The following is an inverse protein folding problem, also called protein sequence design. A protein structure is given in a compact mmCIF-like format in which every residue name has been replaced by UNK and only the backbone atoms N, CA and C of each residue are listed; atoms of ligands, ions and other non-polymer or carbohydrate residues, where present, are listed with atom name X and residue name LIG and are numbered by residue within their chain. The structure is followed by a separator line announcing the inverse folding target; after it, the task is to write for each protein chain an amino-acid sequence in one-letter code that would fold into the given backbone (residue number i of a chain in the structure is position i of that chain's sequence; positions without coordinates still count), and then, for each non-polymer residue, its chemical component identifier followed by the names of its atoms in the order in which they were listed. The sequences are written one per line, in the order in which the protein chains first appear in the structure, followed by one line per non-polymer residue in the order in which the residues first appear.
data_IF_246560786978
#
_entry.id   IF_246560786978
#
_cell.length_a   1.000
_cell.length_b   1.000
_cell.length_c   1.000
_cell.angle_alpha   90.00
_cell.angle_beta   90.00
_cell.angle_gamma   90.00
#
_symmetry.space_group_name_H-M   'P 1'
#
loop_
_entity.id
_entity.type
_entity.pdbx_description
1 polymer ?
#
# COMPACT_ATOMS: atom_id res chain seq x y z
N UNK A 1 4.63 -19.43 6.12
CA UNK A 1 3.73 -19.16 6.93
C UNK A 1 2.33 -19.01 6.78
N UNK A 2 1.30 -19.02 6.87
CA UNK A 2 0.31 -18.66 7.00
C UNK A 2 -0.12 -17.10 7.43
N UNK A 3 -0.34 -16.26 6.18
CA UNK A 3 -1.02 -15.28 7.38
C UNK A 3 -2.24 -14.69 8.27
N UNK A 4 -2.06 -14.25 9.16
CA UNK A 4 -3.24 -14.29 10.16
C UNK A 4 -4.53 -13.62 9.34
N UNK A 5 -5.59 -14.45 9.33
CA UNK A 5 -6.66 -13.83 8.67
C UNK A 5 -7.35 -12.89 9.72
N UNK A 6 -7.74 -11.89 9.59
CA UNK A 6 -8.34 -10.58 10.23
C UNK A 6 -9.40 -10.77 11.13
N UNK A 7 -8.89 -11.57 12.79
CA UNK A 7 -10.21 -12.40 13.02
C UNK A 7 -11.10 -11.03 14.37
N UNK A 8 -10.77 -9.55 14.13
CA UNK A 8 -11.70 -8.47 14.55
C UNK A 8 -12.18 -7.13 13.60
N UNK A 9 -12.55 -5.90 14.58
CA UNK A 9 -13.10 -4.91 13.73
C UNK A 9 -12.18 -4.43 13.15
N UNK A 10 -11.01 -4.20 13.04
CA UNK A 10 -9.79 -3.30 12.68
C UNK A 10 -8.65 -4.54 12.12
N UNK A 11 -6.92 -3.75 11.99
CA UNK A 11 -5.96 -4.42 12.00
C UNK A 11 -5.61 -5.03 13.23
N UNK A 12 -4.74 -5.95 13.28
CA UNK A 12 -3.76 -6.49 14.43
C UNK A 12 -2.65 -5.68 14.70
N UNK A 13 -3.14 -5.11 16.02
CA UNK A 13 -1.64 -3.91 16.28
C UNK A 13 -0.84 -4.42 16.96
N UNK A 14 -0.44 -5.93 17.22
CA UNK A 14 0.28 -6.54 18.18
C UNK A 14 1.55 -6.72 17.90
N UNK A 15 1.78 -6.92 16.26
CA UNK A 15 2.95 -6.62 15.80
C UNK A 15 3.31 -5.10 15.61
N UNK A 16 2.88 -4.14 15.80
CA UNK A 16 3.24 -3.45 15.19
C UNK A 16 4.77 -2.93 15.90
N UNK A 17 6.13 -2.23 14.65
CA UNK A 17 7.30 -1.91 15.63
C UNK A 17 7.49 -1.01 14.64
N UNK A 18 8.95 -0.18 14.92
CA UNK A 18 9.53 0.99 13.82
C UNK A 18 9.14 2.16 14.27
N UNK A 19 9.51 2.64 13.26
CA UNK A 19 8.81 4.56 13.07
C UNK A 19 7.40 4.35 13.09
N UNK A 20 6.58 3.46 12.51
CA UNK A 20 4.74 3.70 12.37
C UNK A 20 4.34 3.32 14.15
N UNK A 21 5.14 2.60 14.86
CA UNK A 21 4.84 2.64 16.17
C UNK A 21 5.27 3.60 17.45
N UNK A 22 6.33 4.68 16.37
CA UNK A 22 6.38 5.52 18.05
C UNK A 22 6.08 6.59 17.14
N UNK A 23 5.32 6.70 15.54
CA UNK A 23 4.60 7.78 16.17
C UNK A 23 3.41 7.54 16.24
N UNK A 24 2.67 6.57 16.70
CA UNK A 24 1.58 5.76 17.24
C UNK A 24 0.44 5.91 15.97
N UNK A 25 0.79 5.03 14.71
CA UNK A 25 -0.13 5.16 13.85
C UNK A 25 -0.83 3.63 14.41
N UNK A 26 -2.61 4.38 13.49
CA UNK A 26 -3.59 3.60 14.26
C UNK A 26 -4.05 3.23 12.85
N UNK A 27 -4.32 3.70 11.75
CA UNK A 27 -5.21 3.74 11.12
C UNK A 27 -6.32 4.02 10.80
N UNK A 28 -7.16 3.07 9.81
CA UNK A 28 -8.44 3.50 10.17
C UNK A 28 -9.21 2.72 11.33
N UNK A 29 -8.51 1.76 12.35
CA UNK A 29 -8.86 1.33 13.87
C UNK A 29 -9.93 2.20 14.86
N UNK A 30 -10.93 1.54 15.23
CA UNK A 30 -11.99 1.93 15.67
C UNK A 30 -12.82 3.48 15.47
N UNK A 31 -12.89 3.07 13.54
CA UNK A 31 -13.77 3.75 12.47
C UNK A 31 -14.94 3.48 11.98
N UNK A 32 -15.08 3.61 10.92
CA UNK A 32 -15.97 3.07 10.48
C UNK A 32 -15.53 1.27 9.80
N UNK A 33 -16.47 0.24 9.81
CA UNK A 33 -15.52 -1.01 9.28
C UNK A 33 -16.72 -1.35 7.92
N UNK A 34 -16.29 -1.48 6.89
CA UNK A 34 -16.74 -1.35 5.43
C UNK A 34 -15.99 -2.77 4.58
N UNK A 35 -16.68 -3.62 4.35
CA UNK A 35 -16.18 -4.96 3.37
C UNK A 35 -16.92 -4.63 2.21
N UNK A 36 -15.56 -4.80 1.13
CA UNK A 36 -15.44 -4.31 -0.20
C UNK A 36 -15.37 -6.09 -0.83
N UNK A 37 -16.14 -5.99 -2.12
CA UNK A 37 -16.10 -6.83 -3.27
C UNK A 37 -16.36 -6.36 -4.74
N UNK A 38 -15.83 -5.16 -4.80
CA UNK A 38 -15.60 -4.62 -6.04
C UNK A 38 -14.64 -3.50 -5.73
N UNK A 39 -13.96 -3.56 -7.00
CA UNK A 39 -12.61 -2.27 -7.54
C UNK A 39 -13.44 -0.79 -7.48
N UNK A 40 -14.96 -0.64 -7.52
CA UNK A 40 -15.49 0.92 -7.05
C UNK A 40 -15.84 1.14 -5.41
N UNK A 41 -16.27 0.10 -5.31
CA UNK A 41 -15.88 0.04 -3.79
C UNK A 41 -14.73 0.45 -2.92
N UNK A 42 -14.02 -0.56 -3.35
CA UNK A 42 -12.39 -0.11 -2.47
C UNK A 42 -12.29 0.88 -2.91
N UNK A 43 -12.45 1.62 -3.89
CA UNK A 43 -11.81 3.21 -4.47
C UNK A 43 -13.12 4.13 -3.89
N UNK A 44 -14.53 3.92 -3.81
CA UNK A 44 -14.52 5.26 -2.73
C UNK A 44 -14.74 4.91 -1.40
N UNK A 45 -14.59 4.00 -0.97
CA UNK A 45 -13.94 3.83 0.57
C UNK A 45 -12.23 4.76 1.07
N UNK A 46 -11.75 4.28 0.28
CA UNK A 46 -10.25 4.64 0.15
C UNK A 46 -10.05 6.20 -0.12
N UNK A 47 -10.38 6.67 -0.97
CA UNK A 47 -10.34 7.80 -1.43
C UNK A 47 -10.72 9.25 -0.79
N UNK A 48 -11.39 9.09 0.41
CA UNK A 48 -12.02 10.14 1.28
C UNK A 48 -10.93 9.95 2.91
N UNK A 49 -11.02 11.10 3.70
CA UNK A 49 -10.13 10.77 4.71
C UNK A 49 -11.22 10.58 6.31
N UNK A 50 -12.14 9.55 5.62
CA UNK A 50 -13.16 9.16 6.94
C UNK A 50 -12.39 7.66 7.75
N UNK A 51 -12.14 7.71 8.96
CA UNK A 51 -11.28 6.80 9.03
C UNK A 51 -12.14 5.43 9.06
N UNK A 52 -11.68 3.96 8.67
CA UNK A 52 -12.03 3.34 7.98
C UNK A 52 -11.47 1.72 7.91
N UNK A 53 -11.63 0.74 8.73
CA UNK A 53 -11.35 -0.33 8.23
C UNK A 53 -12.02 -0.86 6.93
N UNK A 54 -11.41 -0.86 6.22
CA UNK A 54 -12.07 -1.05 4.79
C UNK A 54 -11.34 -2.85 4.97
N UNK A 55 -12.37 -3.83 4.91
CA UNK A 55 -11.60 -5.22 4.41
C UNK A 55 -12.29 -5.64 3.37
N UNK A 56 -11.35 -6.72 2.54
CA UNK A 56 -11.26 -7.38 1.23
C UNK A 56 -12.49 -8.78 1.63
N UNK A 57 -13.63 -8.64 1.13
CA UNK A 57 -14.31 -9.80 1.42
C UNK A 57 -14.59 -10.57 -0.28
N UNK A 58 -13.66 -9.89 -1.24
CA UNK A 58 -13.03 -10.91 -2.11
C UNK A 58 -11.34 -10.72 -3.17
N UNK A 59 -11.33 -11.75 -3.69
CA UNK A 59 -9.99 -10.99 -4.40
C UNK A 59 -10.88 -10.12 -5.32
N UNK A 60 -9.97 -8.80 -5.72
CA UNK A 60 -10.63 -7.94 -6.39
C UNK A 60 -9.34 -7.93 -7.96
N UNK A 61 -10.09 -7.42 -9.07
CA UNK A 61 -9.42 -7.45 -10.57
C UNK A 61 -9.78 -6.75 -11.16
N UNK A 62 -9.31 -5.98 -12.37
CA UNK A 62 -9.79 -5.07 -13.25
C UNK A 62 -8.80 -5.27 -14.07
N UNK A 63 -9.22 -5.45 -15.24
CA UNK A 63 -8.74 -5.29 -16.79
C UNK A 63 -7.62 -4.29 -17.24
N UNK A 64 -7.74 -3.41 -16.49
CA UNK A 64 -6.55 -2.70 -16.84
C UNK A 64 -6.13 -2.01 -15.54
N UNK A 65 -5.60 -1.52 -15.54
CA UNK A 65 -4.46 -0.28 -14.19
C UNK A 65 -5.93 0.54 -13.48
N UNK A 66 -5.94 0.43 -12.34
CA UNK A 66 -6.80 0.91 -11.40
C UNK A 66 -6.08 1.38 -10.43
N UNK A 67 -5.72 2.83 -10.31
CA UNK A 67 -4.89 3.66 -9.36
C UNK A 67 -5.99 3.92 -8.70
N UNK A 68 -5.69 3.72 -7.25
CA UNK A 68 -6.42 4.48 -6.07
C UNK A 68 -5.70 5.38 -4.96
N UNK A 69 -5.90 6.69 -4.67
CA UNK A 69 -5.75 7.70 -4.17
C UNK A 69 -6.27 7.85 -3.09
N UNK A 70 -5.46 7.13 -2.20
CA UNK A 70 -6.37 6.86 -0.98
C UNK A 70 -6.02 7.94 0.21
N UNK A 71 -7.10 8.48 1.00
CA UNK A 71 -6.95 9.96 2.02
C UNK A 71 -6.28 8.95 3.03
N UNK A 72 -6.62 9.78 4.21
CA UNK A 72 -6.34 9.65 5.66
C UNK A 72 -6.87 8.54 6.74
N UNK A 73 -6.07 7.53 7.66
CA UNK A 73 -6.94 7.27 8.61
C UNK A 73 -7.39 5.79 8.06
N UNK A 74 -7.15 5.08 7.10
CA UNK A 74 -7.12 4.19 6.21
C UNK A 74 -6.64 2.42 7.21
N UNK A 75 -7.51 1.75 7.27
CA UNK A 75 -6.44 0.74 7.21
C UNK A 75 -7.44 -0.52 5.97
N UNK A 76 -6.79 -0.65 5.51
CA UNK A 76 -7.08 -1.46 4.28
C UNK A 76 -6.42 -2.89 4.51
N UNK A 77 -7.27 -4.27 4.51
CA UNK A 77 -7.26 -5.16 5.09
C UNK A 77 -7.53 -6.48 4.31
N UNK A 78 -6.76 -7.66 3.99
CA UNK A 78 -7.13 -8.54 3.60
C UNK A 78 -7.79 -9.32 4.33
N UNK A 79 -8.57 -10.61 4.30
CA UNK A 79 -9.50 -11.38 4.94
C UNK A 79 -9.26 -12.94 4.34
N UNK A 80 -9.94 -13.49 5.16
CA UNK A 80 -10.11 -15.13 4.25
C UNK A 80 -10.79 -15.14 3.53
N UNK A 81 -11.79 -14.22 3.06
CA UNK A 81 -12.70 -13.77 1.61
C UNK A 81 -11.79 -13.42 0.44
N UNK A 82 -10.48 -12.47 0.59
CA UNK A 82 -9.82 -12.11 -0.55
C UNK A 82 -9.10 -11.42 0.27
N UNK A 83 -7.74 -11.45 -0.53
CA UNK A 83 -6.56 -10.59 -0.02
C UNK A 83 -6.03 -10.33 -1.48
N UNK A 84 -6.13 -10.33 -2.36
CA UNK A 84 -5.47 -9.90 -3.83
C UNK A 84 -6.23 -8.85 -4.53
N UNK A 85 -5.26 -8.10 -4.82
CA UNK A 85 -5.72 -6.80 -6.07
C UNK A 85 -4.66 -7.29 -7.07
N UNK A 86 -5.88 -7.29 -8.19
CA UNK A 86 -5.03 -7.41 -9.55
C UNK A 86 -5.08 -6.39 -10.32
N UNK A 87 -4.26 -5.78 -10.89
CA UNK A 87 -3.92 -4.38 -11.55
C UNK A 87 -4.82 -3.06 -11.07
N UNK A 88 -4.46 -3.32 -9.78
CA UNK A 88 -5.16 -2.48 -8.71
C UNK A 88 -4.02 -2.12 -7.72
N UNK A 89 -3.78 -0.73 -7.91
CA UNK A 89 -3.07 0.43 -7.26
C UNK A 89 -3.00 1.15 -6.05
N UNK A 90 -2.25 1.66 -5.37
CA UNK A 90 -2.68 2.24 -4.04
C UNK A 90 -1.41 3.37 -4.79
N UNK A 91 -2.05 4.20 -4.30
CA UNK A 91 -1.09 5.96 -4.20
C UNK A 91 -1.86 6.66 -2.81
N UNK A 92 -0.72 7.18 -2.39
CA UNK A 92 -1.13 7.97 -1.43
C UNK A 92 -1.28 9.34 -1.66
N UNK A 93 -3.03 9.70 -1.52
CA UNK A 93 -3.59 11.24 -2.01
C UNK A 93 -2.95 11.98 -0.68
N UNK A 94 -2.82 13.28 -1.55
CA UNK A 94 -2.59 14.89 -0.67
C UNK A 94 -2.43 14.96 0.19
N UNK A 95 -4.12 14.49 1.46
CA UNK A 95 -3.83 13.86 2.50
C UNK A 95 -3.87 12.98 3.29
N UNK A 96 -3.31 11.49 2.64
CA UNK A 96 -3.07 10.33 2.80
C UNK A 96 -2.29 10.56 4.58
N UNK A 97 -2.24 9.62 5.80
CA UNK A 97 -1.73 9.71 6.88
C UNK A 97 -2.00 9.10 7.44
N UNK A 98 -1.69 8.61 8.40
CA UNK A 98 -2.40 7.48 9.60
C UNK A 98 -3.07 6.17 8.45
N UNK A 99 -1.95 5.53 7.96
CA UNK A 99 -2.66 4.44 7.13
C UNK A 99 -1.85 2.87 7.38
N UNK A 100 -2.67 2.30 7.11
CA UNK A 100 -2.81 0.51 7.60
C UNK A 100 -2.49 0.06 6.53
N UNK A 101 -1.47 -1.08 5.99
CA UNK A 101 -1.99 -1.97 5.02
C UNK A 101 -1.39 -3.46 5.55
N UNK A 102 -2.42 -4.09 5.21
CA UNK A 102 -2.24 -5.58 6.13
C UNK A 102 -2.67 -6.81 5.01
N UNK A 103 -2.12 -7.86 5.21
CA UNK A 103 -2.44 -9.21 4.52
C UNK A 103 -2.93 -8.95 3.38
N UNK A 104 -2.17 -8.19 2.48
CA UNK A 104 -2.70 -7.89 0.91
C UNK A 104 -2.06 -9.01 -0.29
N UNK A 105 -2.11 -9.62 -1.65
CA UNK A 105 -1.29 -9.53 -1.89
C UNK A 105 -1.61 -8.75 -3.70
N UNK A 106 -0.92 -8.22 -3.94
CA UNK A 106 -0.68 -7.75 -5.36
C UNK A 106 0.04 -8.41 -6.56
N UNK A 107 -0.37 -8.27 -7.61
CA UNK A 107 -0.20 -8.46 -8.74
C UNK A 107 -0.63 -7.72 -9.67
N UNK A 108 -0.21 -8.04 -11.06
CA UNK A 108 -0.23 -7.12 -12.39
C UNK A 108 0.49 -7.95 -13.69
N UNK A 109 -0.40 -7.39 -14.86
CA UNK A 109 -0.58 -7.79 -16.00
C UNK A 109 1.37 -7.22 -16.23
N UNK A 110 1.81 -8.08 -17.11
CA UNK A 110 3.20 -8.19 -17.68
C UNK A 110 3.35 -6.37 -18.57
N UNK A 111 2.26 -6.24 -19.01
CA UNK A 111 2.29 -4.76 -19.58
C UNK A 111 2.30 -3.31 -18.81
N UNK A 112 2.41 -3.31 -17.51
CA UNK A 112 2.09 -2.53 -16.60
C UNK A 112 3.58 -2.06 -15.78
N UNK A 113 4.33 -2.27 -16.33
CA UNK A 113 6.16 -2.05 -15.75
C UNK A 113 6.67 -1.02 -16.25
N UNK A 114 6.45 0.37 -16.67
CA UNK A 114 6.66 1.74 -16.92
C UNK A 114 7.18 2.19 -15.23
N UNK A 115 7.71 3.02 -15.56
CA UNK A 115 8.13 4.08 -14.02
C UNK A 115 6.71 4.18 -13.66
N UNK A 116 5.81 4.13 -13.51
CA UNK A 116 4.78 4.69 -12.83
C UNK A 116 3.86 3.78 -12.30
N UNK A 117 4.13 2.60 -12.81
CA UNK A 117 3.49 1.09 -12.55
C UNK A 117 3.65 0.49 -11.32
N UNK A 118 3.98 1.33 -9.97
CA UNK A 118 3.90 0.66 -8.34
C UNK A 118 3.03 0.42 -8.27
N UNK A 119 2.81 -0.76 -7.89
CA UNK A 119 1.26 -1.31 -7.19
C UNK A 119 1.27 -0.54 -5.71
N UNK A 120 2.37 -0.13 -4.95
CA UNK A 120 1.74 0.49 -4.03
C UNK A 120 2.71 2.20 -4.09
N UNK A 121 2.37 3.14 -4.02
CA UNK A 121 3.07 4.21 -4.01
C UNK A 121 2.97 6.00 -3.06
N UNK A 122 3.51 5.34 -1.40
CA UNK A 122 3.43 6.44 -0.81
C UNK A 122 4.93 7.79 -1.12
N UNK A 123 4.24 8.72 -1.75
CA UNK A 123 4.68 9.72 -1.54
C UNK A 123 4.36 11.31 -0.52
N UNK A 124 3.69 11.14 0.65
CA UNK A 124 2.87 12.09 1.00
C UNK A 124 2.62 11.93 2.41
N UNK A 125 1.90 12.90 3.23
CA UNK A 125 1.79 12.35 4.75
C UNK A 125 3.21 11.95 5.90
N UNK A 126 2.36 11.10 6.75
CA UNK A 126 3.25 9.94 7.76
C UNK A 126 2.69 9.34 8.44
N UNK A 127 2.85 8.19 9.16
CA UNK A 127 1.95 7.55 10.35
C UNK A 127 1.96 6.25 9.05
N UNK A 128 2.76 5.53 8.83
CA UNK A 128 2.70 4.52 7.67
C UNK A 128 2.89 3.09 8.19
N UNK A 129 1.94 2.25 8.27
CA UNK A 129 2.38 0.65 8.44
C UNK A 129 1.63 -0.40 7.45
N UNK A 130 3.23 -0.76 6.77
CA UNK A 130 2.82 -1.93 5.63
C UNK A 130 3.32 -3.46 6.18
N UNK A 131 2.53 -3.69 6.14
CA UNK A 131 2.49 -5.39 6.81
C UNK A 131 1.91 -6.75 6.26
N UNK A 132 2.73 -7.60 6.37
CA UNK A 132 2.20 -8.74 5.84
C UNK A 132 1.82 -8.99 4.28
N UNK A 133 2.49 -7.88 3.74
CA UNK A 133 2.10 -7.93 2.04
C UNK A 133 2.79 -9.07 1.57
N UNK A 134 2.25 -9.44 -0.07
CA UNK A 134 3.27 -9.82 -1.34
C UNK A 134 2.99 -9.12 -2.06
N UNK A 135 3.88 -8.50 -3.11
CA UNK A 135 3.91 -7.71 -4.15
C UNK A 135 4.51 -8.47 -5.19
N UNK A 136 4.02 -9.20 -6.69
CA UNK A 136 4.28 -9.74 -7.14
C UNK A 136 4.71 -8.95 -8.69
N UNK A 137 6.02 -8.86 -8.71
CA UNK A 137 6.38 -8.88 -10.57
C UNK A 137 5.84 -9.64 -11.39
N UNK A 138 6.55 -9.15 -12.90
CA UNK A 138 6.71 -10.22 -13.92
C UNK A 138 7.70 -10.09 -14.56
N UNK A 139 9.12 -9.89 -13.97
CA UNK A 139 9.99 -10.11 -15.01
C UNK A 139 10.65 -11.59 -15.08
N UNK A 140 9.81 -12.24 -14.92
CA UNK A 140 9.74 -13.63 -15.58
C UNK A 140 9.28 -13.99 -16.84
N UNK A 141 8.57 -12.98 -17.31
CA UNK A 141 7.41 -12.62 -18.63
C UNK A 141 8.33 -11.60 -19.60
N UNK A 142 8.91 -11.19 -18.74
CA UNK A 142 10.05 -9.84 -19.85
C UNK A 142 11.31 -9.43 -19.18
N UNK A 143 12.22 -9.73 -19.63
CA UNK A 143 13.25 -9.35 -18.77
C UNK A 143 13.58 -7.85 -19.20
N UNK A 144 12.93 -6.79 -19.62
CA UNK A 144 13.44 -5.58 -20.30
C UNK A 144 12.86 -4.96 -19.73
N UNK A 145 11.53 -4.70 -18.27
CA UNK A 145 10.63 -3.70 -17.91
C UNK A 145 11.15 -3.27 -16.22
N UNK A 146 10.89 -2.08 -15.93
CA UNK A 146 11.12 -1.53 -14.76
C UNK A 146 10.89 -2.21 -13.47
N UNK A 147 9.84 -2.88 -13.71
CA UNK A 147 8.69 -3.53 -12.84
C UNK A 147 9.06 -3.28 -11.22
N UNK A 148 8.74 -1.89 -11.18
CA UNK A 148 8.82 -1.60 -9.98
C UNK A 148 7.84 -1.61 -8.64
N UNK A 149 7.88 -2.24 -7.48
CA UNK A 149 6.75 -3.29 -6.20
C UNK A 149 5.76 -1.59 -5.43
N UNK A 150 7.05 -1.67 -5.06
CA UNK A 150 6.63 -0.68 -3.69
C UNK A 150 7.57 0.92 -3.63
N UNK A 151 7.20 2.33 -3.64
CA UNK A 151 8.06 3.64 -3.59
C UNK A 151 7.52 4.37 -2.22
N UNK A 152 8.36 4.44 -1.58
CA UNK A 152 8.20 5.43 -0.32
C UNK A 152 9.26 6.49 -0.33
N UNK A 153 8.87 7.91 -0.71
CA UNK A 153 9.29 8.72 -0.62
C UNK A 153 8.36 10.26 -0.47
N UNK A 154 9.27 11.23 -1.96
CA UNK A 154 8.55 12.39 -1.25
C UNK A 154 8.83 13.03 0.14
N UNK A 155 7.54 13.55 0.77
CA UNK A 155 7.37 14.15 2.22
C UNK A 155 6.58 12.83 2.95
N UNK A 156 6.81 11.46 2.70
CA UNK A 156 6.08 10.29 3.59
C UNK A 156 7.45 9.78 4.29
N UNK A 157 7.10 10.26 5.70
CA UNK A 157 7.67 9.81 7.30
C UNK A 157 7.15 8.97 8.08
N UNK A 158 8.03 8.26 8.56
CA UNK A 158 7.55 7.42 9.94
C UNK A 158 6.98 6.41 9.38
N UNK A 159 7.42 5.77 8.15
CA UNK A 159 6.85 4.34 7.55
C UNK A 159 7.49 3.00 8.33
N UNK A 160 6.62 2.18 8.65
CA UNK A 160 7.25 0.61 8.99
C UNK A 160 6.71 -0.72 8.09
N UNK A 161 8.00 -1.07 7.33
CA UNK A 161 7.50 -2.24 6.58
C UNK A 161 7.81 -3.30 6.65
N UNK A 162 6.87 -4.36 7.32
CA UNK A 162 7.54 -5.14 8.26
C UNK A 162 6.63 -7.09 7.38
N UNK A 163 7.36 -8.05 7.81
CA UNK A 163 6.61 -8.88 7.36
C UNK A 163 6.33 -9.23 5.84
N UNK A 164 6.80 -8.60 5.08
CA UNK A 164 6.89 -8.37 3.59
C UNK A 164 7.15 -9.15 2.53
N UNK A 165 6.89 -9.29 1.87
CA UNK A 165 7.68 -10.22 0.08
C UNK A 165 7.32 -9.47 -0.86
N UNK A 166 8.38 -9.45 -1.65
CA UNK A 166 8.11 -8.65 -2.75
C UNK A 166 9.12 -9.78 -3.64
N UNK A 167 8.72 -10.27 -5.19
CA UNK A 167 9.32 -11.13 -5.85
C UNK A 167 9.14 -10.68 -6.90
N UNK A 168 9.61 -12.02 -8.16
CA UNK A 168 9.91 -11.72 -9.69
C UNK A 168 9.84 -10.01 -10.04
N UNK A 169 10.56 -9.25 -9.72
CA UNK A 169 10.40 -8.11 -10.29
C UNK A 169 12.40 -7.50 -10.64
N UNK A 170 12.47 -6.37 -11.05
CA UNK A 170 13.75 -5.45 -11.11
C UNK A 170 14.14 -4.52 -9.54
N UNK A 171 13.06 -3.80 -9.69
CA UNK A 171 13.04 -3.08 -8.32
C UNK A 171 12.02 -3.05 -7.58
N UNK A 172 12.46 -3.74 -6.19
CA UNK A 172 11.33 -4.23 -5.29
C UNK A 172 11.06 -3.34 -4.56
N UNK A 173 11.92 -2.45 -3.79
CA UNK A 173 11.43 -1.68 -2.66
C UNK A 173 12.27 -0.28 -3.29
N UNK A 174 11.64 0.84 -3.25
CA UNK A 174 12.35 2.09 -3.59
C UNK A 174 12.35 2.78 -2.17
N UNK A 175 13.28 3.40 -1.71
CA UNK A 175 13.15 4.21 -0.70
C UNK A 175 13.74 5.62 -1.09
N UNK A 176 13.28 6.81 -1.05
CA UNK A 176 13.80 7.63 -1.10
C UNK A 176 13.62 8.86 -2.25
N UNK A 177 13.81 10.09 -2.76
CA UNK A 177 13.19 10.85 -3.67
C UNK A 177 14.12 10.42 -4.37
N UNK A 178 13.49 10.26 -6.00
CA UNK A 178 14.50 10.06 -7.48
C UNK A 178 15.21 11.26 -7.87
N UNK A 179 14.78 12.32 -7.18
CA UNK A 179 15.06 14.02 -7.25
C UNK A 179 16.58 14.47 -6.54
N UNK A 180 17.39 14.32 -7.82
CA UNK A 180 18.85 14.93 -7.27
C UNK A 180 18.92 16.33 -7.35
N UNK A 181 17.77 16.97 -8.13
CA UNK A 181 18.27 18.22 -8.15
C UNK A 181 18.59 19.12 -7.18
N UNK A 182 19.14 20.27 -7.08
CA UNK A 182 19.39 21.25 -6.53
C UNK A 182 18.17 21.74 -5.60
N UNK A 183 16.70 21.96 -5.65
CA UNK A 183 15.67 22.14 -5.47
C UNK A 183 15.30 20.97 -4.23
N UNK A 184 15.24 19.48 -4.57
CA UNK A 184 15.32 18.40 -3.79
C UNK A 184 15.88 18.52 -2.69
N UNK A 185 17.12 18.82 -2.73
CA UNK A 185 18.45 19.17 -1.77
C UNK A 185 18.27 20.34 -0.71
N UNK A 186 17.47 21.17 -1.22
CA UNK A 186 17.17 22.48 -0.63
C UNK A 186 16.10 22.32 0.48
N UNK A 187 15.17 21.36 0.02
CA UNK A 187 13.68 21.09 0.86
C UNK A 187 14.07 19.93 1.53
N UNK A 188 14.77 19.14 1.65
CA UNK A 188 15.49 17.83 3.25
C UNK A 188 16.31 18.25 3.21
N UNK A 189 16.78 19.11 4.50
CA UNK A 189 17.77 19.60 5.23
C UNK A 189 18.40 18.46 6.41
N UNK A 190 18.18 17.15 5.84
CA UNK A 190 18.77 16.01 7.14
C UNK A 190 20.44 16.03 7.04
#
# INVERSE_FOLDING_TARGET
PATPAARGQGADMSGMIGFAKEANTTGGNNGEVVTVNTVADLKKYMEDDKARTVKLGANLSADSKVSINFGANKTLLGTDKGNTLHNIYLASGKTASNDIFQNLNFNHDARYRENGDMQMFISSGQKYWIDHITATGTKDQNPKGLDKLLYVGGKADNVSLTNSKFQNNEYGVILGQPDDSAAAKAEYKG
#
